data_IF_163323097508
#
_entry.id   IF_163323097508
#
_cell.length_a   1.000
_cell.length_b   1.000
_cell.length_c   1.000
_cell.angle_alpha   90.00
_cell.angle_beta   90.00
_cell.angle_gamma   90.00
#
_symmetry.space_group_name_H-M   'P 1'
#
loop_
_entity.id
_entity.type
_entity.pdbx_description
1 polymer ?
#
# COMPACT_ATOMS: atom_id res chain seq x y z
N UNK A 1 -8.70 -5.26 -33.59
CA UNK A 1 -9.50 -5.05 -32.58
C UNK A 1 -7.73 -6.44 -31.70
N UNK A 2 -6.94 -6.87 -31.87
CA UNK A 2 -6.19 -7.54 -31.04
C UNK A 2 -4.80 -6.63 -31.00
N UNK A 3 -4.81 -6.25 -32.32
CA UNK A 3 -3.61 -5.45 -32.37
C UNK A 3 -3.75 -4.01 -30.98
N UNK A 4 -4.48 -3.48 -31.22
CA UNK A 4 -5.13 -2.14 -30.58
C UNK A 4 -4.90 -2.86 -28.70
N UNK A 5 -5.35 -4.04 -28.54
CA UNK A 5 -5.35 -4.65 -27.34
C UNK A 5 -3.76 -4.16 -27.14
N UNK A 6 -2.97 -5.18 -27.65
CA UNK A 6 -1.62 -5.72 -27.27
C UNK A 6 -0.82 -4.21 -27.13
N UNK A 7 -0.84 -3.43 -28.33
CA UNK A 7 -0.36 -2.00 -28.20
C UNK A 7 -0.79 -1.40 -26.69
N UNK A 8 -2.03 -1.56 -26.34
CA UNK A 8 -2.69 -0.89 -25.14
C UNK A 8 -2.07 -1.91 -23.52
N UNK A 9 -1.82 -2.76 -23.73
CA UNK A 9 -0.88 -3.26 -22.82
C UNK A 9 0.48 -3.21 -22.64
N UNK A 10 1.14 -3.43 -23.86
CA UNK A 10 2.69 -3.13 -24.00
C UNK A 10 2.87 -1.50 -23.38
N UNK A 11 1.75 -0.35 -23.82
CA UNK A 11 2.24 0.91 -22.86
C UNK A 11 1.91 0.55 -21.40
N UNK A 12 0.92 0.36 -21.16
CA UNK A 12 0.12 0.08 -19.28
C UNK A 12 2.03 -0.69 -18.91
N UNK A 13 2.63 -1.47 -19.45
CA UNK A 13 3.57 -2.18 -19.12
C UNK A 13 5.00 -1.30 -18.88
N UNK A 14 5.27 -0.26 -19.91
CA UNK A 14 6.57 0.84 -20.38
C UNK A 14 6.00 1.56 -18.92
N UNK A 15 5.09 2.60 -18.98
CA UNK A 15 4.78 2.80 -17.66
C UNK A 15 4.75 2.74 -16.57
N UNK A 16 4.48 0.91 -16.22
CA UNK A 16 3.99 0.76 -14.95
C UNK A 16 6.14 -0.01 -14.96
N UNK A 17 6.86 -0.19 -15.53
CA UNK A 17 8.65 0.02 -15.22
C UNK A 17 8.76 1.60 -15.08
N UNK A 18 8.47 2.08 -15.90
CA UNK A 18 9.08 3.48 -15.55
C UNK A 18 8.52 3.90 -13.97
N UNK A 19 7.51 4.03 -13.76
CA UNK A 19 6.92 4.09 -12.44
C UNK A 19 7.58 3.66 -10.98
N UNK A 20 7.67 2.48 -11.45
CA UNK A 20 8.92 1.41 -10.26
C UNK A 20 9.56 1.96 -10.48
N UNK A 21 10.74 2.20 -11.33
CA UNK A 21 11.80 2.67 -11.25
C UNK A 21 11.91 3.76 -10.42
N UNK A 22 10.78 4.53 -10.86
CA UNK A 22 11.13 5.92 -10.05
C UNK A 22 10.63 5.94 -8.58
N UNK A 23 9.78 5.29 -8.11
CA UNK A 23 9.73 4.72 -7.20
C UNK A 23 10.76 4.30 -6.21
N UNK A 24 11.37 3.69 -7.02
CA UNK A 24 12.81 3.04 -6.30
C UNK A 24 13.62 4.05 -6.51
N UNK A 25 14.14 4.71 -6.96
CA UNK A 25 14.96 5.61 -7.13
C UNK A 25 14.49 6.89 -5.80
N UNK A 26 13.37 7.22 -5.70
CA UNK A 26 13.16 8.17 -4.23
C UNK A 26 12.68 7.33 -3.05
N UNK A 27 12.93 6.09 -3.02
CA UNK A 27 12.83 5.64 -1.99
C UNK A 27 14.26 4.86 -1.46
N UNK A 28 15.34 5.12 -2.63
CA UNK A 28 16.77 4.90 -2.56
C UNK A 28 17.63 6.26 -1.75
N UNK A 29 16.77 7.25 -2.10
CA UNK A 29 17.42 8.54 -1.33
C UNK A 29 17.29 8.51 -0.13
N UNK A 30 16.32 7.93 0.80
CA UNK A 30 16.49 8.16 1.97
C UNK A 30 17.44 7.23 3.21
N UNK A 31 17.75 8.00 3.70
CA UNK A 31 19.28 7.69 4.72
C UNK A 31 18.91 6.77 5.29
N UNK A 32 17.96 5.38 4.84
CA UNK A 32 17.47 4.22 5.73
C UNK A 32 18.57 3.00 5.58
N UNK A 33 19.70 2.83 6.20
CA UNK A 33 21.08 1.80 5.94
C UNK A 33 20.33 0.71 6.55
N UNK A 34 19.44 -0.12 5.77
CA UNK A 34 19.23 -1.29 6.82
C UNK A 34 20.13 -2.23 7.21
N UNK A 35 21.34 -2.36 6.25
CA UNK A 35 22.28 -3.44 6.32
C UNK A 35 23.28 -3.20 7.82
N UNK A 36 23.37 -1.39 7.59
CA UNK A 36 24.17 -0.74 9.24
C UNK A 36 23.07 -0.82 10.26
N UNK A 37 21.78 -1.00 10.58
CA UNK A 37 20.53 -1.36 11.61
C UNK A 37 21.17 -2.60 12.11
N UNK A 38 21.11 -3.79 11.02
CA UNK A 38 20.90 -4.55 11.44
C UNK A 38 22.56 -5.39 12.06
N UNK A 39 23.45 -4.75 11.25
CA UNK A 39 24.87 -5.24 11.72
C UNK A 39 24.98 -4.51 13.23
N UNK A 40 24.86 -3.24 13.72
CA UNK A 40 24.98 -2.66 15.20
C UNK A 40 24.20 -3.55 15.87
N UNK A 41 23.08 -3.90 15.77
CA UNK A 41 22.01 -4.89 16.43
C UNK A 41 23.10 -6.26 16.79
N UNK A 42 23.69 -6.96 16.09
CA UNK A 42 24.53 -8.19 16.23
C UNK A 42 25.60 -8.12 16.52
N UNK A 43 26.07 -7.12 16.73
CA UNK A 43 27.43 -6.84 17.24
C UNK A 43 27.61 -6.47 18.84
N UNK A 44 26.63 -6.10 18.67
CA UNK A 44 25.94 -6.40 20.41
C UNK A 44 26.64 -7.21 21.54
N UNK A 45 26.41 -8.44 20.46
CA UNK A 45 26.53 -9.60 21.23
C UNK A 45 28.17 -10.36 21.35
N UNK A 46 28.70 -9.41 20.67
CA UNK A 46 30.49 -9.72 20.40
C UNK A 46 30.79 -8.59 21.53
N UNK A 47 30.51 -7.64 22.02
CA UNK A 47 30.84 -6.44 22.67
C UNK A 47 31.83 -7.09 23.68
N UNK A 48 31.21 -8.41 24.69
CA UNK A 48 31.49 -9.03 25.76
C UNK A 48 32.68 -9.63 25.71
N UNK A 49 33.29 -9.96 24.21
CA UNK A 49 34.18 -11.08 23.86
C UNK A 49 34.93 -10.04 23.28
N UNK A 50 35.05 -9.23 21.93
CA UNK A 50 36.04 -8.56 21.42
C UNK A 50 35.88 -7.34 21.96
N UNK A 51 37.26 -6.10 21.81
CA UNK A 51 37.34 -4.75 22.28
C UNK A 51 38.32 -4.09 20.91
N UNK A 52 38.27 -2.67 21.32
CA UNK A 52 38.78 -2.27 20.00
C UNK A 52 38.94 -2.74 18.40
N UNK A 53 39.64 -2.66 17.94
CA UNK A 53 39.66 -2.83 16.39
C UNK A 53 39.23 -4.01 15.69
N UNK A 54 39.64 -5.25 17.18
CA UNK A 54 38.98 -6.48 16.58
C UNK A 54 37.08 -6.37 16.60
N UNK A 55 36.52 -5.86 17.31
CA UNK A 55 35.27 -5.18 17.34
C UNK A 55 34.67 -4.73 16.40
N UNK A 56 35.25 -3.32 15.21
CA UNK A 56 35.73 -2.81 14.22
C UNK A 56 35.61 -3.54 13.15
N UNK A 57 36.51 -4.54 13.28
CA UNK A 57 36.44 -5.42 12.02
C UNK A 57 35.50 -5.91 11.77
N UNK A 58 34.61 -6.91 13.00
CA UNK A 58 33.67 -7.56 13.08
C UNK A 58 32.42 -7.03 12.86
N UNK A 59 32.01 -5.79 12.93
CA UNK A 59 30.82 -4.73 12.43
C UNK A 59 31.46 -4.72 10.85
N UNK A 60 32.33 -4.31 10.13
CA UNK A 60 32.74 -4.43 8.83
C UNK A 60 32.43 -5.48 8.22
N UNK A 61 32.66 -6.85 9.05
CA UNK A 61 32.33 -7.97 8.19
C UNK A 61 30.58 -8.00 8.27
N UNK A 62 30.06 -7.81 9.52
CA UNK A 62 29.03 -7.90 9.50
C UNK A 62 28.26 -7.77 8.61
N UNK A 63 28.43 -5.77 8.55
CA UNK A 63 28.07 -4.91 7.28
C UNK A 63 27.87 -5.50 6.49
N UNK A 64 29.04 -5.93 5.60
CA UNK A 64 28.94 -6.57 4.62
C UNK A 64 28.10 -7.45 4.33
N UNK A 65 27.94 -8.61 5.24
CA UNK A 65 27.36 -9.49 4.74
C UNK A 65 25.67 -9.19 4.51
N UNK A 66 25.33 -7.88 5.66
CA UNK A 66 23.73 -7.68 5.63
C UNK A 66 23.68 -7.03 4.27
N UNK A 67 24.82 -6.14 3.67
CA UNK A 67 24.39 -5.57 2.39
C UNK A 67 24.66 -6.62 1.01
N UNK A 68 25.26 -7.36 1.15
CA UNK A 68 25.17 -9.03 0.21
C UNK A 68 23.71 -9.23 0.27
N UNK A 69 22.94 -9.45 1.43
CA UNK A 69 21.95 -10.23 2.16
C UNK A 69 20.92 -9.55 1.08
N UNK A 70 21.19 -8.17 1.33
CA UNK A 70 20.07 -6.88 1.15
C UNK A 70 20.68 -6.56 -0.45
N UNK A 71 21.38 -6.73 -1.30
CA UNK A 71 21.78 -6.61 -2.49
C UNK A 71 21.87 -5.26 -2.77
N UNK A 72 22.25 -4.70 -1.57
CA UNK A 72 22.96 -2.92 -1.44
C UNK A 72 24.76 -3.12 -1.10
N UNK A 73 25.63 -4.25 -1.56
CA UNK A 73 26.71 -3.86 -1.78
C UNK A 73 27.07 -3.44 -3.05
N UNK A 74 26.59 -2.46 -4.07
CA UNK A 74 27.28 -2.20 -5.39
C UNK A 74 26.40 -0.13 -4.69
N UNK A 75 27.21 0.81 -5.23
CA UNK A 75 26.29 2.13 -5.40
C UNK A 75 25.89 2.18 -6.25
N UNK A 76 25.49 1.36 -7.25
CA UNK A 76 25.34 1.40 -8.45
C UNK A 76 23.66 0.95 -8.43
N UNK A 77 22.57 2.36 -8.39
CA UNK A 77 21.20 2.16 -8.32
C UNK A 77 20.77 1.55 -9.15
N UNK A 78 21.34 1.31 -10.43
CA UNK A 78 20.22 0.74 -11.56
C UNK A 78 20.28 -0.78 -11.10
N UNK A 79 21.61 -1.17 -10.88
CA UNK A 79 22.00 -2.44 -10.86
C UNK A 79 21.67 -3.10 -9.32
N UNK A 80 20.95 -2.41 -8.23
CA UNK A 80 20.42 -2.61 -7.18
C UNK A 80 18.85 -2.52 -7.77
N UNK A 81 18.26 -2.32 -8.55
CA UNK A 81 16.89 -1.86 -9.10
C UNK A 81 16.97 -3.06 -9.98
N UNK A 82 17.63 -3.43 -10.72
CA UNK A 82 17.64 -4.51 -11.83
C UNK A 82 17.73 -5.77 -10.46
N UNK A 83 18.37 -5.83 -9.67
CA UNK A 83 18.30 -7.15 -8.49
C UNK A 83 17.25 -7.22 -7.63
N UNK A 84 16.47 -6.18 -7.03
CA UNK A 84 15.05 -5.95 -6.61
C UNK A 84 13.95 -6.59 -7.60
N UNK A 85 13.91 -6.06 -8.97
CA UNK A 85 13.30 -6.75 -9.82
C UNK A 85 13.74 -8.04 -9.87
N UNK A 86 14.72 -9.23 -10.35
CA UNK A 86 14.77 -10.23 -10.51
C UNK A 86 15.78 -9.98 -11.53
N UNK A 87 16.20 -9.34 -12.51
CA UNK A 87 16.69 -9.23 -13.59
C UNK A 87 18.27 -9.12 -13.77
N UNK A 88 18.77 -9.38 -12.19
CA UNK A 88 20.21 -9.01 -12.01
C UNK A 88 21.13 -9.71 -11.20
N UNK A 89 21.90 -11.00 -11.02
CA UNK A 89 21.93 -11.83 -10.34
C UNK A 89 22.95 -11.15 -8.57
N UNK A 90 22.45 -11.69 -7.84
CA UNK A 90 22.51 -11.39 -6.06
C UNK A 90 23.89 -11.75 -6.16
N UNK A 91 24.89 -11.37 -5.27
CA UNK A 91 26.14 -11.51 -5.33
C UNK A 91 26.55 -13.32 -5.06
N UNK A 92 25.25 -13.88 -4.55
CA UNK A 92 25.90 -15.74 -4.91
C UNK A 92 25.19 -16.63 -6.18
N UNK A 93 25.07 -15.43 -7.17
CA UNK A 93 24.96 -15.69 -8.45
C UNK A 93 23.25 -16.36 -8.61
N UNK A 94 22.62 -16.37 -7.64
CA UNK A 94 20.83 -16.24 -7.69
C UNK A 94 20.39 -15.27 -8.37
N UNK A 95 18.80 -15.56 -8.69
CA UNK A 95 17.78 -14.63 -8.90
C UNK A 95 16.81 -15.03 -8.13
N UNK A 96 16.75 -13.49 -7.14
CA UNK A 96 15.98 -13.62 -6.40
C UNK A 96 14.77 -12.30 -6.02
N UNK A 97 13.96 -11.91 -6.75
CA UNK A 97 13.42 -10.50 -6.90
C UNK A 97 11.93 -10.99 -6.93
N UNK A 98 11.36 -9.86 -7.34
CA UNK A 98 9.99 -9.95 -7.63
C UNK A 98 9.29 -10.23 -9.03
N UNK A 99 10.38 -10.95 -9.78
CA UNK A 99 9.68 -11.84 -10.64
C UNK A 99 9.85 -13.60 -10.13
N UNK A 100 10.99 -13.68 -9.25
CA UNK A 100 10.69 -14.95 -8.82
C UNK A 100 9.65 -15.14 -7.51
N UNK A 101 8.70 -14.02 -7.27
CA UNK A 101 7.71 -13.95 -6.30
C UNK A 101 8.45 -13.53 -4.94
N UNK A 102 9.42 -13.24 -4.69
CA UNK A 102 10.31 -12.73 -3.38
C UNK A 102 9.62 -11.19 -3.56
N UNK A 103 8.80 -11.03 -2.68
CA UNK A 103 8.62 -9.39 -2.51
C UNK A 103 8.51 -8.72 -1.02
N UNK A 104 9.97 -9.50 -0.64
CA UNK A 104 10.60 -8.83 0.57
C UNK A 104 10.25 -9.62 1.76
N UNK A 105 10.43 -8.94 3.01
CA UNK A 105 10.42 -8.88 3.90
C UNK A 105 9.92 -7.73 4.96
N UNK A 106 9.02 -7.61 5.39
CA UNK A 106 8.45 -6.30 6.13
C UNK A 106 9.27 -6.18 7.87
N UNK A 107 9.98 -5.66 8.04
CA UNK A 107 11.03 -4.69 9.75
C UNK A 107 10.11 -4.35 10.13
N UNK A 108 8.68 -3.76 9.81
CA UNK A 108 7.96 -3.27 11.64
C UNK A 108 7.12 -3.91 11.93
N UNK A 109 6.78 -5.24 10.86
CA UNK A 109 5.90 -6.69 11.39
C UNK A 109 6.43 -7.80 11.33
N UNK A 110 7.48 -7.84 10.86
CA UNK A 110 8.06 -8.79 11.50
C UNK A 110 7.80 -10.27 10.49
N UNK A 111 7.06 -9.76 9.31
CA UNK A 111 6.78 -10.85 8.22
C UNK A 111 6.78 -10.78 6.78
N UNK A 112 6.74 -11.75 5.90
CA UNK A 112 6.51 -11.46 4.71
C UNK A 112 5.67 -10.77 4.04
N UNK A 113 6.48 -9.85 3.16
CA UNK A 113 5.84 -8.63 2.66
C UNK A 113 3.78 -8.84 2.10
N UNK A 114 4.26 -10.06 1.49
CA UNK A 114 2.38 -10.90 1.04
C UNK A 114 2.07 -10.98 1.85
N UNK A 115 1.99 -11.21 3.41
CA UNK A 115 1.00 -11.51 3.79
C UNK A 115 0.76 -10.51 5.07
N UNK A 116 1.63 -9.25 4.91
CA UNK A 116 1.44 -8.05 5.31
C UNK A 116 0.40 -7.08 4.50
N UNK A 117 0.40 -7.63 3.15
CA UNK A 117 -0.51 -6.62 1.83
C UNK A 117 -1.59 -7.84 1.81
N UNK A 118 -1.52 -8.90 1.88
CA UNK A 118 -2.90 -9.65 1.71
C UNK A 118 -4.05 -9.29 2.31
N UNK A 119 -3.40 -9.35 3.69
CA UNK A 119 -4.72 -9.19 4.74
C UNK A 119 -5.54 -8.19 4.65
N UNK A 120 -4.89 -6.66 4.39
CA UNK A 120 -5.49 -5.34 3.71
C UNK A 120 -6.31 -5.30 2.96
N UNK A 121 -5.80 -6.39 2.01
CA UNK A 121 -6.00 -6.06 0.44
C UNK A 121 -7.66 -6.73 0.29
N UNK A 122 -7.75 -7.83 0.92
CA UNK A 122 -9.14 -8.74 0.90
C UNK A 122 -10.38 -7.88 1.85
N UNK A 123 -9.96 -6.90 2.33
CA UNK A 123 -11.03 -5.95 3.14
C UNK A 123 -11.57 -4.66 1.66
N UNK A 124 -9.94 -3.93 1.27
CA UNK A 124 -10.08 -3.55 0.15
C UNK A 124 -10.90 -4.03 -0.83
N UNK A 125 -10.85 -5.38 -1.68
CA UNK A 125 -11.17 -5.27 -2.26
C UNK A 125 -12.92 -5.94 -1.94
N UNK A 126 -13.40 -6.15 -1.06
CA UNK A 126 -14.92 -6.81 -0.60
C UNK A 126 -15.71 -4.87 -0.63
N UNK A 127 -14.67 -4.07 0.06
CA UNK A 127 -15.06 -2.57 -0.01
C UNK A 127 -15.53 -1.88 -1.75
N UNK A 128 -14.40 -2.32 -2.16
CA UNK A 128 -14.34 -1.73 -3.76
C UNK A 128 -15.66 -2.18 -4.41
N UNK A 129 -15.57 -3.93 -3.97
CA UNK A 129 -17.15 -4.51 -4.80
C UNK A 129 -18.03 -3.80 -4.52
N UNK A 130 -18.61 -3.75 -3.17
CA UNK A 130 -20.04 -3.03 -2.70
C UNK A 130 -19.82 -1.91 -2.91
N UNK A 131 -19.43 -1.18 -2.71
CA UNK A 131 -19.47 0.78 -3.36
C UNK A 131 -19.27 0.78 -4.92
N UNK A 132 -18.44 0.03 -5.69
CA UNK A 132 -18.61 0.44 -7.00
C UNK A 132 -20.33 -0.44 -7.51
N UNK A 133 -20.93 -1.63 -7.15
CA UNK A 133 -22.01 -2.40 -7.10
C UNK A 133 -23.10 -1.35 -7.16
N UNK A 134 -22.65 -0.55 -5.57
CA UNK A 134 -24.05 0.50 -5.11
C UNK A 134 -23.73 1.60 -6.10
N UNK A 135 -22.96 2.25 -6.50
CA UNK A 135 -22.74 3.24 -6.96
C UNK A 135 -23.20 3.08 -8.57
N UNK A 136 -23.25 2.13 -9.35
CA UNK A 136 -23.47 2.00 -10.42
C UNK A 136 -24.68 1.52 -10.06
N UNK A 137 -25.92 1.15 -9.58
CA UNK A 137 -27.02 0.51 -9.22
C UNK A 137 -27.88 2.46 -9.15
N UNK A 138 -26.84 3.14 -8.50
CA UNK A 138 -28.19 4.24 -8.49
C UNK A 138 -27.74 5.40 -9.34
N UNK A 139 -26.05 5.23 -10.44
CA UNK A 139 -25.73 6.30 -11.10
C UNK A 139 -26.59 5.93 -12.05
N UNK A 140 -26.80 4.96 -12.75
CA UNK A 140 -27.37 4.31 -13.91
C UNK A 140 -28.76 4.62 -14.19
N UNK A 141 -29.49 3.58 -13.04
CA UNK A 141 -30.99 4.87 -13.07
C UNK A 141 -31.11 5.98 -13.57
N UNK A 142 -30.74 7.13 -12.63
CA UNK A 142 -30.53 8.37 -12.03
C UNK A 142 -29.73 9.36 -13.72
N UNK A 143 -28.61 8.46 -14.05
CA UNK A 143 -27.89 9.13 -15.66
C UNK A 143 -29.94 8.90 -16.66
N UNK A 144 -29.82 7.88 -16.39
CA UNK A 144 -30.99 7.50 -17.71
C UNK A 144 -32.46 8.29 -17.60
N UNK A 145 -32.62 8.54 -16.34
CA UNK A 145 -33.94 9.14 -15.90
C UNK A 145 -33.87 11.13 -16.03
N UNK A 146 -32.35 11.68 -15.83
CA UNK A 146 -31.94 12.83 -16.39
C UNK A 146 -31.91 12.96 -18.04
N UNK A 147 -31.44 12.00 -18.78
CA UNK A 147 -31.24 12.10 -20.12
C UNK A 147 -32.43 11.97 -20.85
N UNK A 148 -33.98 11.53 -20.39
CA UNK A 148 -35.29 11.41 -20.79
C UNK A 148 -35.81 12.45 -20.55
N UNK A 149 -36.09 13.08 -19.54
CA UNK A 149 -36.00 13.58 -18.92
C UNK A 149 -35.10 15.31 -18.84
N UNK A 150 -34.66 15.12 -20.16
CA UNK A 150 -33.23 16.39 -20.13
C UNK A 150 -34.28 18.34 -19.94
N UNK A 151 -33.81 18.83 -18.92
CA UNK A 151 -34.18 20.27 -18.48
C UNK A 151 -35.48 20.09 -17.52
N UNK A 152 -35.74 18.66 -16.66
CA UNK A 152 -36.46 19.14 -15.87
C UNK A 152 -35.54 19.03 -14.54
N UNK A 153 -37.03 19.70 -13.40
CA UNK A 153 -36.20 19.90 -12.15
C UNK A 153 -35.80 18.74 -11.58
N UNK A 154 -35.93 17.59 -11.64
CA UNK A 154 -34.70 16.34 -11.44
C UNK A 154 -33.54 16.62 -11.85
N UNK A 155 -33.57 16.93 -13.39
CA UNK A 155 -31.93 16.80 -14.22
C UNK A 155 -31.19 17.99 -13.69
N UNK A 156 -32.09 19.25 -13.40
CA UNK A 156 -31.20 20.42 -12.71
C UNK A 156 -31.02 20.61 -11.36
N UNK A 157 -31.64 19.42 -10.35
CA UNK A 157 -31.22 19.23 -8.79
C UNK A 157 -29.89 18.34 -9.05
N UNK A 158 -29.98 17.61 -10.15
CA UNK A 158 -28.92 16.40 -9.98
C UNK A 158 -27.83 17.69 -10.73
N UNK A 159 -27.56 18.22 -11.44
CA UNK A 159 -26.66 18.79 -11.86
C UNK A 159 -25.79 19.70 -10.39
N UNK A 160 -27.06 20.22 -9.71
CA UNK A 160 -26.84 21.02 -8.77
C UNK A 160 -25.82 20.24 -7.86
N UNK A 161 -26.64 19.23 -7.59
CA UNK A 161 -25.87 18.21 -6.76
C UNK A 161 -24.42 17.39 -6.77
N UNK A 162 -24.40 17.31 -8.20
CA UNK A 162 -23.16 16.87 -8.74
C UNK A 162 -21.77 17.96 -8.83
N UNK A 163 -22.45 19.04 -9.44
CA UNK A 163 -21.73 20.42 -9.02
C UNK A 163 -20.91 20.60 -7.90
N UNK A 164 -21.93 19.86 -6.21
CA UNK A 164 -21.49 20.89 -5.12
C UNK A 164 -20.63 19.70 -4.46
N UNK A 165 -21.35 18.10 -5.13
CA UNK A 165 -20.65 17.07 -4.66
C UNK A 165 -19.18 17.11 -5.00
N UNK A 166 -19.19 17.57 -6.16
CA UNK A 166 -17.59 17.28 -6.57
C UNK A 166 -16.74 18.49 -6.22
N UNK A 167 -17.26 19.79 -5.98
CA UNK A 167 -16.60 20.95 -5.31
C UNK A 167 -15.83 20.39 -3.97
N UNK A 168 -16.71 19.77 -3.15
CA UNK A 168 -16.25 19.82 -1.88
C UNK A 168 -15.69 18.68 -1.52
N UNK A 169 -14.02 19.18 -0.64
CA UNK A 169 -13.14 17.80 -0.49
C UNK A 169 -13.48 16.59 0.42
N UNK A 170 -13.06 15.32 -0.47
CA UNK A 170 -13.29 13.97 -0.34
C UNK A 170 -13.44 13.74 1.51
N UNK A 171 -12.28 14.14 2.23
CA UNK A 171 -12.43 14.21 3.13
C UNK A 171 -13.34 15.29 4.03
N UNK A 172 -14.00 15.96 3.79
CA UNK A 172 -14.82 16.71 4.18
C UNK A 172 -16.30 16.03 4.34
N UNK A 173 -16.42 15.49 3.49
CA UNK A 173 -17.36 14.26 2.88
C UNK A 173 -17.57 13.04 4.19
N UNK A 174 -16.10 12.59 4.61
CA UNK A 174 -15.78 11.37 4.98
C UNK A 174 -15.86 12.13 6.58
N UNK A 175 -15.62 12.97 7.19
CA UNK A 175 -15.82 13.70 8.37
C UNK A 175 -16.84 13.13 8.71
N UNK A 176 -18.28 14.23 7.92
CA UNK A 176 -19.26 14.26 8.08
C UNK A 176 -19.85 13.11 8.25
N UNK A 177 -19.67 12.19 7.04
CA UNK A 177 -20.33 10.73 7.31
C UNK A 177 -20.07 9.97 8.90
N UNK A 178 -18.31 10.07 9.26
CA UNK A 178 -17.92 9.83 10.10
C UNK A 178 -19.35 10.37 11.88
N UNK A 179 -18.87 11.57 11.25
CA UNK A 179 -19.71 12.44 12.62
C UNK A 179 -21.36 12.07 12.76
N UNK A 180 -22.11 11.76 11.68
CA UNK A 180 -23.20 11.13 11.49
C UNK A 180 -23.24 9.65 11.69
N UNK A 181 -22.80 8.67 11.13
CA UNK A 181 -22.77 7.14 11.25
C UNK A 181 -22.11 6.88 12.50
N UNK A 182 -20.89 7.48 12.81
CA UNK A 182 -20.30 6.81 13.93
C UNK A 182 -20.90 7.69 15.04
N UNK A 183 -20.96 8.59 15.51
CA UNK A 183 -21.31 9.95 16.44
C UNK A 183 -22.43 9.45 16.65
N UNK A 184 -23.92 10.21 15.61
CA UNK A 184 -24.90 10.38 15.97
C UNK A 184 -25.99 8.92 16.11
N UNK A 185 -25.82 8.29 15.04
CA UNK A 185 -25.67 7.08 14.47
C UNK A 185 -25.58 5.92 15.19
N UNK A 186 -24.32 5.52 15.61
CA UNK A 186 -24.00 4.68 16.59
C UNK A 186 -23.84 3.41 15.58
N UNK A 187 -23.92 3.06 14.35
CA UNK A 187 -24.22 2.21 13.43
C UNK A 187 -22.80 1.53 13.06
N UNK A 188 -21.77 2.48 12.63
CA UNK A 188 -20.40 2.04 12.16
C UNK A 188 -19.20 1.77 13.52
N UNK A 189 -17.94 1.78 13.99
CA UNK A 189 -17.13 1.88 14.66
C UNK A 189 -16.22 3.03 14.31
N UNK A 190 -15.81 4.28 14.54
CA UNK A 190 -14.93 5.21 14.67
C UNK A 190 -13.71 4.64 13.39
N UNK A 191 -12.94 3.63 13.64
CA UNK A 191 -12.19 2.90 12.48
C UNK A 191 -11.95 1.49 12.84
N UNK A 192 -11.57 1.14 11.34
CA UNK A 192 -10.84 -0.14 11.34
C UNK A 192 -12.79 -0.83 11.17
N UNK A 193 -12.54 -2.11 10.47
CA UNK A 193 -13.69 -3.13 10.12
C UNK A 193 -14.21 -3.83 11.25
N UNK A 194 -13.64 -3.90 12.82
CA UNK A 194 -13.83 -4.58 13.80
C UNK A 194 -13.72 -3.85 14.84
N UNK A 195 -14.89 -4.10 15.72
CA UNK A 195 -14.94 -3.32 17.01
C UNK A 195 -13.79 -3.99 18.40
N UNK A 196 -12.78 -3.39 18.82
CA UNK A 196 -11.94 -3.89 19.76
C UNK A 196 -12.55 -4.91 20.67
N UNK A 197 -12.05 -6.12 20.35
CA UNK A 197 -12.77 -6.92 21.42
C UNK A 197 -13.62 -7.70 21.40
N UNK A 198 -14.51 -7.60 19.91
CA UNK A 198 -15.37 -8.32 19.30
C UNK A 198 -14.83 -9.45 18.43
N UNK A 199 -15.69 -11.22 18.68
CA UNK A 199 -14.79 -11.76 17.52
C UNK A 199 -15.75 -11.86 16.43
N UNK A 200 -17.17 -10.59 16.04
CA UNK A 200 -17.66 -10.42 14.91
C UNK A 200 -16.66 -9.58 13.91
N UNK A 201 -16.72 -10.09 12.74
CA UNK A 201 -16.58 -9.56 11.59
C UNK A 201 -18.06 -9.67 10.69
N UNK A 202 -18.19 -8.28 11.12
CA UNK A 202 -19.72 -7.52 10.34
C UNK A 202 -20.02 -6.60 11.25
N UNK A 203 -20.74 -5.52 10.82
CA UNK A 203 -22.04 -4.60 10.73
C UNK A 203 -22.96 -5.41 12.28
N UNK A 204 -22.16 -5.12 13.35
CA UNK A 204 -23.00 -5.52 14.87
C UNK A 204 -22.63 -3.79 15.73
N UNK A 205 -23.91 -3.34 15.63
CA UNK A 205 -24.19 -1.94 16.52
C UNK A 205 -23.39 -2.51 17.67
N UNK A 206 -22.57 -1.77 18.56
CA UNK A 206 -21.85 -2.09 19.51
C UNK A 206 -21.60 -0.38 20.27
N UNK A 207 -23.21 0.20 20.50
CA UNK A 207 -22.75 1.45 21.57
C UNK A 207 -22.45 1.80 22.26
N UNK A 208 -21.34 1.02 22.70
CA UNK A 208 -20.20 0.97 23.84
C UNK A 208 -18.79 1.57 23.86
N UNK A 209 -18.25 1.97 22.29
CA UNK A 209 -16.85 2.20 22.16
C UNK A 209 -17.37 3.74 21.56
N UNK A 210 -18.09 4.63 21.27
CA UNK A 210 -17.84 5.78 21.04
C UNK A 210 -17.38 6.72 22.14
N UNK A 211 -16.01 7.12 21.46
CA UNK A 211 -15.44 8.38 22.65
C UNK A 211 -16.80 9.54 22.82
N UNK A 212 -16.83 9.81 23.88
CA UNK A 212 -17.83 10.70 24.08
C UNK A 212 -17.66 12.23 24.00
#
# INVERSE_FOLDING_TARGET
>A
MGKYIVKRIAYMLVVLVILSFLMFMIYSLVPANRAYTDAKADIVAYKNTLSGSALDEKFDELYLQYQRKYGTDTDNKIVRYLRWVGLYPLYDGSYNGLLQGNFGWSYEQKKPVVEVVAAPMKNTIELNIYSTILALAITIPLGIQCAVKRGSKLDRGMQVVTIVGYSLPTFLISILFIWIFCSKLKIFPPSGMKTPGSSYTGIAPTASNCPK
#
